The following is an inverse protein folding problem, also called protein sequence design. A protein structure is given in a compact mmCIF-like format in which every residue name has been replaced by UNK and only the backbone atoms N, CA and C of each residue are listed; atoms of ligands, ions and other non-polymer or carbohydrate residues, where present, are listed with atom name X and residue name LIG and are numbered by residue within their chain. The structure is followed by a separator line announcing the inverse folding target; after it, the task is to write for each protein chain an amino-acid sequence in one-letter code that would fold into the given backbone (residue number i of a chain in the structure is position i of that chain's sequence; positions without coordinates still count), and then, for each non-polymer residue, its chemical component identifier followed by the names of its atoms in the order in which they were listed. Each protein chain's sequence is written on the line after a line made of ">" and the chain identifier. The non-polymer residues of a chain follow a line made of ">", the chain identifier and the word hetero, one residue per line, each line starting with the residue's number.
data_IF_683590896818
#
_entry.id   IF_683590896818
#
_cell.length_a   1.000
_cell.length_b   1.000
_cell.length_c   1.000
_cell.angle_alpha   90.00
_cell.angle_beta   90.00
_cell.angle_gamma   90.00
#
_symmetry.space_group_name_H-M   'P 1'
#
loop_
_entity.id
_entity.type
_entity.pdbx_description
1 polymer ?
#
# COMPACT_ATOMS: atom_id res chain seq x y z
N UNK A 1 -80.61 -54.78 21.12
CA UNK A 1 -79.48 -55.55 22.15
C UNK A 1 -78.07 -54.92 20.79
N UNK A 2 -77.40 -54.06 21.33
CA UNK A 2 -76.26 -53.59 20.20
C UNK A 2 -75.09 -53.85 21.31
N UNK A 3 -74.42 -54.95 20.65
CA UNK A 3 -73.14 -55.16 21.80
C UNK A 3 -71.91 -54.27 20.84
N UNK A 4 -71.43 -53.77 21.48
CA UNK A 4 -70.62 -52.25 21.60
C UNK A 4 -69.02 -53.36 21.46
N UNK A 5 -68.61 -53.13 20.27
CA UNK A 5 -66.78 -54.07 20.14
C UNK A 5 -65.77 -53.04 20.68
N UNK A 6 -65.16 -53.02 21.55
CA UNK A 6 -63.64 -51.64 22.01
C UNK A 6 -62.85 -52.45 21.43
N UNK A 7 -62.40 -52.03 20.27
CA UNK A 7 -60.73 -52.43 19.81
C UNK A 7 -59.87 -51.12 20.52
N UNK A 8 -59.29 -51.95 21.02
CA UNK A 8 -58.24 -51.22 21.75
C UNK A 8 -56.83 -51.59 21.05
N UNK A 9 -56.25 -50.54 19.70
CA UNK A 9 -55.36 -50.78 19.39
C UNK A 9 -54.20 -50.11 19.87
N UNK A 10 -53.11 -50.84 20.05
CA UNK A 10 -52.22 -50.56 20.76
C UNK A 10 -50.94 -49.80 19.63
N UNK A 11 -50.82 -48.82 19.92
CA UNK A 11 -49.33 -48.23 19.07
C UNK A 11 -48.69 -48.63 19.89
N UNK A 12 -47.65 -49.24 18.92
CA UNK A 12 -45.69 -49.69 19.47
C UNK A 12 -45.16 -48.84 18.89
N UNK A 13 -44.95 -47.87 19.58
CA UNK A 13 -44.11 -47.12 19.27
C UNK A 13 -42.68 -47.08 19.17
N UNK A 14 -41.63 -47.84 17.74
CA UNK A 14 -40.71 -47.82 17.58
C UNK A 14 -39.88 -46.72 17.27
N UNK A 15 -39.19 -46.73 18.44
CA UNK A 15 -37.88 -45.41 18.50
C UNK A 15 -37.19 -46.43 17.11
N UNK A 16 -37.28 -45.93 15.97
CA UNK A 16 -36.01 -45.72 15.25
C UNK A 16 -34.91 -45.15 15.49
N UNK A 17 -33.75 -45.67 15.95
CA UNK A 17 -32.79 -44.47 16.04
C UNK A 17 -32.20 -44.16 14.70
N UNK A 18 -32.20 -43.05 13.82
CA UNK A 18 -32.09 -43.12 12.85
C UNK A 18 -30.45 -42.83 12.87
N UNK A 19 -29.41 -43.98 13.36
CA UNK A 19 -28.05 -43.70 12.75
C UNK A 19 -27.69 -43.50 10.98
N UNK A 20 -28.35 -41.89 10.60
CA UNK A 20 -27.78 -42.07 10.05
C UNK A 20 -26.32 -41.65 9.94
N UNK A 21 -24.99 -42.73 9.40
CA UNK A 21 -23.67 -41.94 9.21
C UNK A 21 -23.98 -40.93 8.90
N UNK A 22 -23.21 -39.75 9.63
CA UNK A 22 -22.68 -38.64 9.77
C UNK A 22 -21.62 -38.28 7.92
N UNK A 23 -22.29 -37.99 7.39
CA UNK A 23 -21.84 -37.71 6.13
C UNK A 23 -20.22 -36.37 6.33
N UNK A 24 -19.50 -36.84 6.77
CA UNK A 24 -18.26 -36.11 7.03
C UNK A 24 -18.28 -35.01 5.48
N UNK A 25 -18.40 -34.29 5.90
CA UNK A 25 -18.34 -32.75 4.85
C UNK A 25 -16.69 -32.81 4.72
N UNK A 26 -16.42 -32.34 3.89
CA UNK A 26 -15.23 -32.08 3.37
C UNK A 26 -14.89 -31.13 4.07
N UNK A 27 -13.69 -31.10 4.30
CA UNK A 27 -13.30 -29.46 5.40
C UNK A 27 -12.55 -28.79 4.36
N UNK A 28 -12.88 -27.55 3.09
CA UNK A 28 -12.37 -26.87 2.35
C UNK A 28 -12.53 -25.30 2.95
N UNK A 29 -11.64 -24.87 2.14
CA UNK A 29 -11.01 -23.13 2.30
C UNK A 29 -12.03 -22.45 1.22
N UNK A 30 -13.33 -21.91 1.63
CA UNK A 30 -14.83 -21.46 0.71
C UNK A 30 -13.83 -20.45 -0.13
N UNK A 31 -13.25 -19.43 0.66
CA UNK A 31 -12.82 -18.20 0.39
C UNK A 31 -11.68 -17.23 0.79
N UNK A 32 -10.86 -16.78 -0.05
CA UNK A 32 -9.70 -16.11 0.43
C UNK A 32 -10.20 -14.34 -0.23
N UNK A 33 -10.42 -13.34 0.61
CA UNK A 33 -10.25 -12.01 0.51
C UNK A 33 -9.40 -11.15 0.73
N UNK A 34 -9.18 -10.57 0.08
CA UNK A 34 -7.76 -9.43 0.16
C UNK A 34 -8.16 -8.16 -0.07
N UNK A 35 -8.77 -7.17 0.60
CA UNK A 35 -9.26 -5.95 0.66
C UNK A 35 -10.85 -6.25 0.07
N UNK A 36 -11.08 -5.62 -1.22
CA UNK A 36 -12.46 -5.56 -1.99
C UNK A 36 -12.65 -6.71 -2.84
N UNK A 37 -11.30 -7.73 -3.27
CA UNK A 37 -10.98 -8.93 -3.83
C UNK A 37 -11.10 -9.85 -3.38
N UNK A 38 -11.85 -11.31 -4.10
CA UNK A 38 -12.51 -12.38 -3.43
C UNK A 38 -11.71 -13.41 -4.55
N UNK A 39 -11.57 -14.33 -4.29
CA UNK A 39 -11.88 -15.50 -4.83
C UNK A 39 -10.25 -15.44 -6.15
N UNK A 40 -9.18 -14.69 -6.11
CA UNK A 40 -8.47 -14.28 -7.24
C UNK A 40 -7.15 -15.34 -7.15
N UNK A 41 -7.07 -15.99 -8.34
CA UNK A 41 -5.75 -16.77 -8.53
C UNK A 41 -4.20 -15.45 -8.28
N UNK A 42 -4.62 -14.11 -8.56
CA UNK A 42 -3.52 -13.37 -8.53
C UNK A 42 -4.46 -11.95 -7.72
N UNK A 43 -4.35 -11.39 -6.95
CA UNK A 43 -4.87 -10.04 -6.22
C UNK A 43 -3.84 -8.90 -6.85
N UNK A 44 -4.34 -8.24 -7.42
CA UNK A 44 -4.28 -6.79 -8.28
C UNK A 44 -4.13 -5.76 -7.19
N UNK A 45 -3.48 -4.21 -7.04
CA UNK A 45 -3.18 -3.02 -6.19
C UNK A 45 -3.63 -3.54 -5.25
N UNK A 46 -3.30 -4.28 -4.56
CA UNK A 46 -3.97 -4.09 -2.91
C UNK A 46 -3.20 -3.02 -2.35
N UNK A 47 -3.97 -2.45 -1.28
CA UNK A 47 -3.36 -1.85 -0.16
C UNK A 47 -2.65 -2.15 0.75
N UNK A 48 -1.74 -1.09 1.37
CA UNK A 48 -1.09 -2.15 1.83
C UNK A 48 -1.51 -2.31 3.36
N UNK A 49 -2.10 -1.80 3.99
CA UNK A 49 -3.16 -1.94 5.11
C UNK A 49 -4.06 -2.74 5.24
N UNK A 50 -4.29 -3.83 4.25
CA UNK A 50 -5.10 -4.91 4.07
C UNK A 50 -5.21 -6.20 4.93
N UNK A 51 -5.53 -7.16 5.71
CA UNK A 51 -5.78 -7.76 6.35
C UNK A 51 -5.97 -9.35 4.97
N UNK A 52 -5.70 -10.36 4.91
CA UNK A 52 -6.24 -11.53 3.82
C UNK A 52 -6.70 -12.39 5.02
N UNK A 53 -8.17 -12.67 4.83
CA UNK A 53 -9.16 -13.15 5.30
C UNK A 53 -9.42 -14.69 4.23
N UNK A 54 -9.26 -15.50 5.48
CA UNK A 54 -9.43 -16.92 4.92
C UNK A 54 -10.80 -17.55 5.37
N UNK A 55 -11.46 -18.10 4.54
CA UNK A 55 -13.16 -18.25 5.13
C UNK A 55 -12.98 -19.88 4.60
N UNK A 56 -13.43 -20.64 5.75
CA UNK A 56 -13.52 -22.23 5.69
C UNK A 56 -14.75 -23.07 6.00
N UNK A 57 -14.97 -23.95 5.65
CA UNK A 57 -16.47 -24.85 5.66
C UNK A 57 -17.22 -24.94 7.29
N UNK A 58 -15.87 -25.36 7.59
CA UNK A 58 -15.60 -25.56 9.22
C UNK A 58 -14.96 -24.58 10.00
N UNK A 59 -15.22 -24.75 11.70
CA UNK A 59 -14.07 -24.36 12.51
C UNK A 59 -12.60 -25.06 12.43
N UNK A 60 -11.76 -23.71 12.35
CA UNK A 60 -10.13 -24.37 12.27
C UNK A 60 -9.47 -24.32 13.39
N UNK A 61 -8.47 -25.34 13.42
CA UNK A 61 -7.62 -25.51 14.56
C UNK A 61 -6.80 -24.71 14.35
N UNK A 62 -6.46 -23.94 15.66
CA UNK A 62 -5.42 -22.45 15.26
C UNK A 62 -4.24 -22.67 15.51
N UNK A 63 -3.74 -24.08 15.79
CA UNK A 63 -2.28 -24.32 16.03
C UNK A 63 -1.68 -25.12 14.65
N UNK A 64 -2.80 -26.01 13.94
CA UNK A 64 -2.35 -26.28 12.34
C UNK A 64 -2.46 -25.24 11.15
N UNK A 65 -3.60 -24.51 11.37
CA UNK A 65 -3.99 -22.84 10.87
C UNK A 65 -2.03 -22.12 10.62
N UNK A 66 -1.64 -22.30 11.71
CA UNK A 66 -0.49 -21.25 12.34
C UNK A 66 0.57 -21.66 11.20
N UNK A 67 0.73 -23.19 11.56
CA UNK A 67 2.12 -24.20 10.36
C UNK A 67 1.88 -24.35 9.46
N UNK A 68 0.27 -24.01 8.49
CA UNK A 68 0.12 -24.44 7.28
C UNK A 68 -0.14 -23.32 6.46
N UNK A 69 -0.76 -22.20 7.08
CA UNK A 69 -0.60 -21.14 5.95
C UNK A 69 0.60 -20.04 6.03
N UNK A 70 1.28 -19.83 5.32
CA UNK A 70 2.11 -19.05 5.13
C UNK A 70 2.22 -17.94 3.92
N UNK A 71 3.03 -16.79 4.17
CA UNK A 71 3.41 -15.31 3.58
C UNK A 71 4.43 -15.79 2.70
N UNK A 72 4.27 -15.12 1.88
CA UNK A 72 6.23 -15.49 1.53
C UNK A 72 6.31 -14.01 0.31
N UNK A 73 7.30 -13.04 0.36
CA UNK A 73 8.18 -11.55 -0.17
C UNK A 73 9.36 -12.14 -0.93
N UNK A 74 9.16 -12.62 -2.30
CA UNK A 74 10.65 -13.02 -2.54
C UNK A 74 11.56 -14.08 -2.31
N UNK A 75 10.49 -15.31 -2.41
CA UNK A 75 10.25 -16.60 -1.50
C UNK A 75 10.91 -16.43 0.15
N UNK A 76 11.27 -15.47 0.50
CA UNK A 76 11.46 -15.54 2.00
C UNK A 76 10.06 -15.61 2.84
N UNK A 77 10.11 -16.14 4.03
CA UNK A 77 8.49 -16.01 4.99
C UNK A 77 8.46 -14.32 5.63
N UNK A 78 7.29 -14.28 5.71
CA UNK A 78 6.97 -13.07 6.11
C UNK A 78 6.28 -13.37 7.44
N UNK A 79 6.94 -12.94 8.46
CA UNK A 79 6.10 -12.87 9.85
C UNK A 79 4.51 -12.17 9.87
N UNK A 80 3.70 -13.00 10.43
CA UNK A 80 2.45 -12.62 10.07
C UNK A 80 1.92 -12.71 11.19
N UNK A 81 0.92 -11.65 12.11
CA UNK A 81 -0.30 -12.02 12.89
C UNK A 81 -1.50 -12.77 12.19
N UNK A 82 -2.00 -13.88 13.42
CA UNK A 82 -2.97 -14.25 13.11
C UNK A 82 -3.92 -14.29 13.50
N UNK A 83 -5.45 -13.87 13.46
CA UNK A 83 -6.59 -13.78 14.06
C UNK A 83 -7.31 -14.70 14.29
N UNK A 84 -8.05 -15.20 14.66
CA UNK A 84 -9.29 -16.36 14.26
C UNK A 84 -10.37 -15.77 14.57
N UNK A 85 -11.51 -15.53 13.82
CA UNK A 85 -12.92 -14.37 13.71
C UNK A 85 -13.82 -16.16 13.51
N UNK A 86 -14.41 -15.99 14.69
CA UNK A 86 -15.96 -16.65 14.13
C UNK A 86 -15.71 -18.31 13.92
N UNK A 87 -14.83 -18.80 14.43
CA UNK A 87 -14.37 -20.04 14.13
C UNK A 87 -14.34 -20.31 13.08
N UNK A 88 -14.18 -20.11 11.98
CA UNK A 88 -14.31 -20.07 10.26
C UNK A 88 -13.58 -19.86 9.68
N UNK A 89 -13.30 -18.07 10.30
CA UNK A 89 -12.31 -17.50 9.33
C UNK A 89 -10.92 -17.06 10.19
N UNK A 90 -10.14 -17.35 9.16
CA UNK A 90 -8.52 -16.85 9.89
C UNK A 90 -7.83 -15.32 9.21
N UNK A 91 -8.01 -14.45 9.65
CA UNK A 91 -7.37 -13.36 9.18
C UNK A 91 -6.05 -13.03 9.07
N UNK A 92 -5.11 -13.03 8.41
CA UNK A 92 -3.66 -13.22 8.40
C UNK A 92 -3.20 -11.68 7.89
N UNK A 93 -2.14 -11.71 8.65
CA UNK A 93 -1.76 -10.02 8.40
C UNK A 93 -0.05 -9.96 8.75
N UNK A 94 0.54 -8.94 7.88
CA UNK A 94 2.03 -9.11 7.66
C UNK A 94 2.54 -8.05 9.09
N UNK A 95 3.55 -8.66 9.76
CA UNK A 95 3.73 -7.30 10.72
C UNK A 95 3.98 -6.15 10.13
N UNK A 96 4.01 -5.30 10.34
CA UNK A 96 4.11 -3.88 9.34
C UNK A 96 3.22 -3.65 7.93
N UNK A 97 2.91 -4.81 7.63
CA UNK A 97 1.66 -4.46 6.57
C UNK A 97 2.44 -4.48 5.39
N UNK A 98 1.95 -4.81 3.95
CA UNK A 98 2.71 -4.98 3.21
C UNK A 98 3.25 -3.75 2.08
N UNK A 99 4.88 -4.07 1.94
CA UNK A 99 5.27 -3.03 1.33
C UNK A 99 4.68 -3.01 -0.60
N UNK A 100 4.51 -1.51 -0.53
CA UNK A 100 4.24 -0.90 -2.18
C UNK A 100 4.59 -1.66 -3.13
N UNK A 101 4.30 -1.72 -4.15
CA UNK A 101 4.79 -1.90 -5.59
C UNK A 101 5.50 -3.78 -5.65
N UNK A 102 5.07 -4.43 -4.56
CA UNK A 102 5.67 -5.60 -4.26
C UNK A 102 4.76 -6.61 -4.40
N UNK A 103 5.27 -8.05 -4.53
CA UNK A 103 4.28 -9.31 -4.83
C UNK A 103 4.94 -10.21 -3.83
N UNK A 104 3.37 -11.09 -3.27
CA UNK A 104 3.68 -11.87 -2.03
C UNK A 104 3.18 -13.26 -2.69
N UNK A 105 3.67 -14.21 -2.35
CA UNK A 105 3.03 -15.21 -2.01
C UNK A 105 1.94 -16.00 -0.84
N UNK A 106 1.00 -16.38 -0.88
CA UNK A 106 0.18 -16.93 0.40
C UNK A 106 0.04 -18.26 -0.47
N UNK A 107 0.35 -19.31 1.11
CA UNK A 107 0.41 -20.33 0.52
C UNK A 107 -0.43 -21.27 1.67
N UNK A 108 -1.59 -22.26 1.15
CA UNK A 108 -2.36 -22.42 2.68
C UNK A 108 -2.09 -24.23 2.19
N UNK A 109 -1.24 -25.04 3.28
CA UNK A 109 -1.08 -26.35 2.65
C UNK A 109 -2.24 -27.08 3.23
N UNK A 110 -2.08 -28.38 2.53
CA UNK A 110 -3.39 -29.10 3.21
C UNK A 110 -3.46 -29.87 4.49
N UNK A 111 -1.86 -29.31 5.44
CA UNK A 111 -2.06 -29.34 6.59
C UNK A 111 -2.70 -28.82 7.66
N UNK A 112 -4.18 -27.83 7.01
CA UNK A 112 -4.50 -26.95 7.85
C UNK A 112 -5.38 -28.02 8.10
N UNK A 113 -6.25 -28.17 9.59
CA UNK A 113 -7.19 -29.28 10.36
C UNK A 113 -8.61 -28.11 10.72
N UNK A 114 -9.53 -28.79 10.49
CA UNK A 114 -10.64 -28.58 11.45
C UNK A 114 -10.57 -29.01 13.00
N UNK A 115 -10.97 -27.85 13.60
CA UNK A 115 -11.34 -28.72 14.91
C UNK A 115 -11.76 -29.87 15.35
N UNK A 116 -12.44 -30.73 14.48
CA UNK A 116 -12.76 -32.22 14.72
C UNK A 116 -11.96 -32.59 13.94
N UNK A 117 -10.28 -32.07 13.66
CA UNK A 117 -9.57 -33.63 13.20
C UNK A 117 -9.46 -33.84 11.61
N UNK A 118 -10.25 -32.96 11.09
CA UNK A 118 -10.47 -33.13 9.57
C UNK A 118 -9.08 -32.44 8.79
N UNK A 119 -8.65 -33.07 8.13
CA UNK A 119 -7.72 -32.28 7.35
C UNK A 119 -8.19 -31.34 5.60
N UNK A 120 -7.78 -30.22 4.99
CA UNK A 120 -8.16 -29.35 4.38
C UNK A 120 -8.14 -30.13 3.09
N UNK A 121 -8.80 -30.38 2.21
CA UNK A 121 -9.07 -31.09 1.06
C UNK A 121 -8.52 -30.51 0.16
N UNK A 122 -7.85 -29.62 0.13
CA UNK A 122 -7.04 -28.94 -1.26
C UNK A 122 -6.54 -27.99 -0.49
N UNK A 123 -5.16 -27.73 -0.91
CA UNK A 123 -4.03 -26.28 -0.58
C UNK A 123 -4.15 -25.64 -2.33
N UNK A 124 -3.89 -24.24 -1.29
CA UNK A 124 -4.25 -23.13 -2.22
C UNK A 124 -2.91 -22.04 -2.51
N UNK A 125 -2.54 -21.91 -3.56
CA UNK A 125 -1.61 -20.81 -3.33
C UNK A 125 -2.33 -19.52 -4.60
N UNK A 126 -2.12 -18.24 -3.91
CA UNK A 126 -2.50 -17.11 -4.84
C UNK A 126 -1.21 -16.16 -4.42
N UNK A 127 -1.27 -15.42 -5.67
CA UNK A 127 -0.25 -14.26 -5.80
C UNK A 127 -1.12 -12.86 -5.27
N UNK A 128 -0.53 -12.05 -4.29
CA UNK A 128 -0.93 -10.54 -3.97
C UNK A 128 0.20 -9.53 -4.22
N UNK A 129 -0.52 -8.69 -4.86
CA UNK A 129 0.20 -7.80 -5.70
C UNK A 129 -0.21 -6.24 -5.50
N UNK A 130 0.80 -6.10 -4.26
CA UNK A 130 0.68 -4.37 -3.92
C UNK A 130 0.43 -3.24 -4.80
N UNK A 131 -0.30 -2.37 -4.84
CA UNK A 131 -0.32 -0.74 -5.38
C UNK A 131 0.19 -0.10 -4.60
N UNK A 132 0.24 1.09 -4.96
CA UNK A 132 0.95 2.43 -4.39
C UNK A 132 0.20 2.70 -3.18
N UNK A 133 0.92 3.31 -2.48
CA UNK A 133 0.44 3.86 -1.19
C UNK A 133 -0.46 4.77 -1.64
N UNK A 134 -1.73 5.30 -1.80
CA UNK A 134 -2.41 6.67 -1.95
C UNK A 134 -3.11 7.44 -0.66
N UNK A 135 -2.72 7.06 0.51
CA UNK A 135 -2.44 7.95 1.23
C UNK A 135 -2.00 9.26 1.52
N UNK A 136 -3.16 10.58 1.50
CA UNK A 136 -1.90 11.49 1.67
C UNK A 136 -1.51 12.09 2.96
N UNK A 137 -0.21 12.21 2.73
CA UNK A 137 1.34 12.15 3.28
C UNK A 137 1.39 13.15 3.54
N UNK A 138 0.87 14.58 3.36
CA UNK A 138 0.58 15.72 3.69
C UNK A 138 -0.65 16.71 3.18
N UNK A 139 -0.58 17.68 4.25
CA UNK A 139 -2.40 18.31 4.37
C UNK A 139 -2.54 19.00 3.03
N UNK A 140 -3.66 18.74 2.60
CA UNK A 140 -4.18 19.24 0.95
C UNK A 140 -4.48 21.13 1.46
N UNK A 141 -3.37 21.94 0.81
CA UNK A 141 -3.78 23.20 1.08
C UNK A 141 -4.20 23.47 -0.49
N UNK A 142 -5.04 24.79 -0.48
CA UNK A 142 -5.54 25.77 -1.41
C UNK A 142 -4.57 25.59 -2.63
N UNK A 143 -4.99 25.62 -3.96
CA UNK A 143 -4.03 25.94 -5.23
C UNK A 143 -3.24 26.72 -4.96
N UNK A 144 -3.78 28.27 -5.04
CA UNK A 144 -2.61 29.20 -4.47
C UNK A 144 -1.64 28.77 -3.37
N UNK A 145 -1.81 28.39 -2.67
CA UNK A 145 -0.74 27.76 -1.61
C UNK A 145 -0.07 27.25 -2.00
N UNK A 146 -0.13 26.16 -2.75
CA UNK A 146 0.27 25.17 -3.00
C UNK A 146 1.56 25.92 -4.59
N UNK A 147 0.96 26.33 -5.10
CA UNK A 147 1.66 27.22 -6.32
C UNK A 147 2.70 28.23 -5.52
N UNK A 148 2.32 28.89 -4.81
CA UNK A 148 3.06 29.96 -3.84
C UNK A 148 4.28 28.86 -3.31
N UNK A 149 4.11 27.88 -3.24
CA UNK A 149 4.89 27.07 -2.31
C UNK A 149 6.02 26.88 -3.27
N UNK A 150 5.32 26.10 -4.29
CA UNK A 150 5.83 25.28 -5.51
C UNK A 150 7.54 26.62 -6.02
N UNK A 151 6.77 28.14 -5.76
CA UNK A 151 7.56 28.97 -6.50
C UNK A 151 8.72 29.62 -5.97
N UNK A 152 8.00 29.39 -4.73
CA UNK A 152 9.20 30.13 -3.23
C UNK A 152 10.07 29.30 -3.19
N UNK A 153 10.31 27.65 -3.01
CA UNK A 153 10.91 26.77 -3.64
C UNK A 153 11.97 26.56 -4.65
N UNK A 154 11.26 26.34 -5.51
CA UNK A 154 12.03 26.95 -6.65
C UNK A 154 13.37 27.99 -6.98
N UNK A 155 12.65 29.25 -6.23
CA UNK A 155 13.32 30.45 -6.11
C UNK A 155 14.67 29.87 -6.08
N UNK A 156 14.52 29.58 -4.57
CA UNK A 156 15.54 29.21 -3.55
C UNK A 156 16.97 28.39 -4.59
N UNK A 157 16.55 27.79 -5.57
CA UNK A 157 17.36 27.53 -6.40
C UNK A 157 18.60 28.41 -7.10
N UNK A 158 17.89 29.74 -7.88
CA UNK A 158 18.64 30.80 -8.45
C UNK A 158 19.36 32.05 -7.04
N UNK A 159 18.14 31.48 -6.20
CA UNK A 159 18.69 32.70 -4.97
C UNK A 159 19.49 32.46 -4.37
N UNK A 160 19.40 31.54 -3.25
CA UNK A 160 20.07 30.65 -2.06
C UNK A 160 21.14 29.99 -2.59
N UNK A 161 21.35 29.07 -3.80
CA UNK A 161 22.30 28.37 -4.41
C UNK A 161 22.53 28.76 -5.64
N UNK A 162 22.38 30.20 -5.86
CA UNK A 162 23.55 31.00 -6.85
C UNK A 162 25.04 30.72 -6.66
N UNK A 163 25.97 30.81 -7.69
CA UNK A 163 26.96 30.85 -7.21
C UNK A 163 27.44 32.70 -6.75
N UNK A 164 28.24 32.37 -5.49
CA UNK A 164 28.54 33.01 -4.10
C UNK A 164 29.37 34.51 -5.35
N UNK A 165 30.77 34.29 -5.72
CA UNK A 165 31.00 35.52 -6.46
C UNK A 165 30.39 35.85 -7.45
N UNK A 166 29.88 35.37 -8.65
CA UNK A 166 29.24 35.73 -9.66
C UNK A 166 27.53 35.97 -9.74
N UNK A 167 26.91 35.30 -8.76
CA UNK A 167 25.47 35.22 -8.93
C UNK A 167 24.91 34.79 -9.99
N UNK A 168 26.14 33.91 -10.96
CA UNK A 168 25.20 33.09 -11.48
C UNK A 168 24.22 31.59 -11.39
N UNK A 169 23.27 31.03 -12.18
CA UNK A 169 22.61 29.76 -11.59
C UNK A 169 24.07 28.52 -11.89
N UNK A 170 23.96 27.88 -10.92
CA UNK A 170 24.91 26.54 -11.27
C UNK A 170 24.28 26.08 -12.12
N UNK A 171 24.82 24.81 -12.61
CA UNK A 171 24.42 23.80 -13.54
C UNK A 171 23.08 23.18 -12.88
N UNK A 172 23.74 22.51 -11.63
CA UNK A 172 22.96 21.25 -10.96
C UNK A 172 23.57 21.61 -9.72
N UNK A 173 22.78 21.12 -8.86
CA UNK A 173 23.29 21.04 -7.35
C UNK A 173 24.58 20.22 -7.07
N UNK A 174 24.86 19.59 -7.71
CA UNK A 174 26.64 18.90 -7.54
C UNK A 174 27.51 19.47 -8.65
N UNK A 175 27.29 20.38 -9.07
CA UNK A 175 28.14 20.67 -10.02
C UNK A 175 29.70 21.86 -9.66
N UNK A 176 29.17 21.70 -8.71
CA UNK A 176 30.60 22.63 -7.86
C UNK A 176 30.68 24.30 -8.34
N UNK A 177 31.54 25.06 -9.10
CA UNK A 177 31.57 26.31 -9.17
C UNK A 177 30.84 26.08 -11.14
N UNK A 178 30.68 25.14 -11.60
CA UNK A 178 30.45 25.22 -12.71
C UNK A 178 28.74 25.65 -13.19
N UNK A 179 28.95 27.06 -13.81
CA UNK A 179 27.75 28.14 -13.95
C UNK A 179 27.45 28.02 -15.43
N UNK A 180 25.99 28.23 -15.56
CA UNK A 180 25.45 28.52 -16.76
C UNK A 180 24.73 29.76 -17.46
N UNK A 181 24.89 29.72 -18.44
CA UNK A 181 24.08 31.38 -18.54
C UNK A 181 22.77 31.25 -19.12
N UNK A 182 22.55 30.30 -19.70
CA UNK A 182 21.30 29.47 -19.63
C UNK A 182 20.37 29.65 -18.87
N UNK A 183 20.88 28.95 -17.67
CA UNK A 183 20.23 28.87 -15.74
C UNK A 183 19.79 29.89 -15.59
N UNK A 184 20.90 31.13 -15.68
CA UNK A 184 21.11 32.36 -15.32
C UNK A 184 20.20 33.23 -16.66
N UNK A 185 19.63 33.02 -17.38
CA UNK A 185 18.56 34.09 -17.74
C UNK A 185 17.07 33.46 -16.79
N UNK A 186 17.03 32.23 -16.93
CA UNK A 186 15.69 31.82 -16.03
C UNK A 186 16.04 32.16 -14.95
N UNK A 187 17.04 32.60 -14.03
CA UNK A 187 17.12 33.01 -13.03
C UNK A 187 16.71 34.75 -13.02
N UNK A 188 17.40 35.35 -13.79
CA UNK A 188 16.69 36.38 -14.00
C UNK A 188 15.14 36.53 -13.92
N UNK A 189 14.68 35.88 -14.49
CA UNK A 189 13.55 36.05 -14.72
C UNK A 189 12.70 35.82 -13.69
N UNK A 190 13.10 34.66 -13.07
CA UNK A 190 12.41 34.22 -11.76
C UNK A 190 13.31 34.93 -10.45
N UNK A 191 13.68 36.27 -10.44
CA UNK A 191 13.94 37.12 -9.45
C UNK A 191 12.57 38.36 -10.13
N UNK A 192 12.18 38.36 -11.20
CA UNK A 192 11.49 39.32 -11.42
C UNK A 192 9.76 39.05 -10.67
N UNK A 193 9.50 37.30 -10.73
CA UNK A 193 8.20 36.30 -10.22
C UNK A 193 8.42 36.59 -8.61
N UNK A 194 9.50 37.02 -8.10
CA UNK A 194 9.93 36.85 -6.57
C UNK A 194 9.79 38.19 -5.92
N UNK A 195 10.37 38.95 -6.68
CA UNK A 195 10.12 40.35 -6.38
C UNK A 195 8.41 40.93 -6.49
N UNK A 196 7.54 40.50 -7.72
CA UNK A 196 6.28 40.51 -7.48
C UNK A 196 5.65 39.84 -6.50
N UNK A 197 5.95 39.01 -6.12
CA UNK A 197 5.36 37.74 -5.03
C UNK A 197 5.93 38.34 -3.90
N UNK A 198 6.50 39.05 -3.46
CA UNK A 198 7.41 39.28 -2.06
C UNK A 198 8.28 38.78 -1.85
N UNK A 199 9.08 37.58 -2.37
CA UNK A 199 10.01 36.72 -1.85
C UNK A 199 11.33 37.40 -1.57
N UNK A 200 11.34 38.42 -2.61
CA UNK A 200 13.11 39.28 -1.83
C UNK A 200 12.13 40.68 -2.21
N UNK A 201 12.68 41.44 -1.66
CA UNK A 201 12.70 43.18 -2.12
C UNK A 201 12.84 43.60 -3.37
N UNK A 202 12.19 44.75 -3.95
CA UNK A 202 13.00 44.78 -5.78
C UNK A 202 14.01 45.29 -5.52
N UNK A 203 14.80 46.03 -4.22
CA UNK A 203 15.82 46.76 -4.00
C UNK A 203 16.96 45.39 -4.21
N UNK A 204 16.74 44.11 -3.80
CA UNK A 204 17.85 42.89 -3.48
C UNK A 204 17.65 42.06 -4.73
N UNK A 205 16.66 42.54 -5.61
CA UNK A 205 16.54 42.05 -7.14
C UNK A 205 17.24 42.45 -8.08
N UNK A 206 17.12 44.13 -7.86
CA UNK A 206 18.12 45.29 -8.74
C UNK A 206 19.60 44.94 -8.42
N UNK A 207 20.14 44.69 -7.51
CA UNK A 207 21.35 44.20 -6.73
C UNK A 207 22.06 43.39 -7.11
N UNK A 208 21.39 42.17 -7.37
CA UNK A 208 21.95 41.11 -8.16
C UNK A 208 21.60 41.20 -9.37
N UNK A 209 20.56 41.55 -10.20
CA UNK A 209 20.66 42.22 -11.65
C UNK A 209 21.94 42.67 -11.92
N UNK A 210 21.93 43.80 -11.22
CA UNK A 210 23.52 44.65 -11.37
C UNK A 210 24.61 43.98 -11.11
N UNK A 211 25.10 42.82 -10.50
CA UNK A 211 25.89 41.75 -10.03
C UNK A 211 25.88 41.17 -11.38
N UNK A 212 25.35 40.41 -11.98
CA UNK A 212 24.94 39.72 -13.17
C UNK A 212 25.42 40.49 -14.33
N UNK A 213 25.08 41.91 -14.58
CA UNK A 213 25.57 42.67 -15.50
C UNK A 213 27.31 42.94 -15.47
N UNK A 214 27.69 43.08 -14.50
CA UNK A 214 28.94 43.36 -14.41
C UNK A 214 30.05 42.87 -15.09
N UNK A 215 29.51 41.02 -14.96
CA UNK A 215 30.18 39.83 -15.20
C UNK A 215 30.44 40.06 -16.47
N UNK A 216 29.61 40.48 -17.58
CA UNK A 216 30.04 41.03 -18.97
C UNK A 216 30.98 42.20 -19.03
N UNK A 217 30.65 43.08 -18.48
CA UNK A 217 31.03 44.13 -18.72
C UNK A 217 32.86 43.98 -18.18
N UNK A 218 33.36 43.26 -16.90
CA UNK A 218 34.81 43.40 -16.24
C UNK A 218 35.73 42.25 -16.35
N UNK A 219 34.85 40.97 -17.82
CA UNK A 219 36.41 40.44 -18.84
C UNK A 219 36.26 41.01 -19.74
N UNK A 220 37.39 41.29 -19.56
CA UNK A 220 38.24 41.84 -20.67
C UNK A 220 38.23 40.83 -21.77
N UNK A 221 37.30 40.73 -23.35
CA UNK A 221 37.73 40.22 -24.15
C UNK A 221 39.45 39.98 -24.50
N UNK A 222 39.90 38.96 -24.43
CA UNK A 222 41.06 38.43 -24.55
C UNK A 222 41.33 38.30 -25.96
N UNK A 223 41.84 38.93 -26.89
CA UNK A 223 42.16 38.95 -28.41
C UNK A 223 42.81 37.82 -28.60
N UNK A 224 42.15 36.80 -29.30
CA UNK A 224 42.63 35.46 -29.73
C UNK A 224 44.20 35.78 -30.30
#
# INVERSE_FOLDING_TARGET
>A
MKVLYFIVCLLLVACSGDNQPEVNQPFELKNIIVGDQQNQQTFENVAPNVAIVLEFSDAVDEASARNNIALKHEELPVSCDYEFLQEKKVSVTPKGGFKVLSSYKLIVNPGVKSTSGTLLSNGKVCMIKTGMDDTDKFERIPDEDLLTLVQKQTFKYFWDFGHEYSGMARERTTSGDVVTTGGTGFGVMAMLVAAERGFITRQQAVERVQKLSLIHISEPTRPY
#
